data_IF_172638077532
#
_entry.id   IF_172638077532
#
_cell.length_a   1.000
_cell.length_b   1.000
_cell.length_c   1.000
_cell.angle_alpha   90.00
_cell.angle_beta   90.00
_cell.angle_gamma   90.00
#
_symmetry.space_group_name_H-M   'P 1'
#
loop_
_entity.id
_entity.type
_entity.pdbx_description
1 polymer ?
#
# COMPACT_ATOMS: atom_id res chain seq x y z
N UNK A 1 -42.43 40.96 -31.78
CA UNK A 1 -42.75 41.33 -30.42
C UNK A 1 -42.21 39.83 -29.58
N UNK A 2 -41.11 39.81 -29.19
CA UNK A 2 -39.99 40.15 -28.84
C UNK A 2 -38.66 39.58 -29.54
N UNK A 3 -37.24 40.14 -29.89
CA UNK A 3 -36.27 39.28 -30.26
C UNK A 3 -35.43 40.01 -29.27
N UNK A 4 -34.75 38.96 -28.01
CA UNK A 4 -34.32 39.26 -26.75
C UNK A 4 -32.72 39.10 -26.95
N UNK A 5 -32.16 40.20 -27.48
CA UNK A 5 -30.60 40.13 -27.53
C UNK A 5 -29.57 39.53 -26.32
N UNK A 6 -29.40 38.59 -26.27
CA UNK A 6 -28.00 38.17 -25.17
C UNK A 6 -27.15 39.41 -25.58
N UNK A 7 -26.85 40.04 -24.09
CA UNK A 7 -25.94 41.08 -23.95
C UNK A 7 -24.46 40.07 -23.89
N UNK A 8 -23.52 40.57 -24.83
CA UNK A 8 -22.28 40.65 -24.29
C UNK A 8 -21.65 41.13 -23.59
N UNK A 9 -21.31 40.04 -21.82
CA UNK A 9 -20.96 40.69 -21.35
C UNK A 9 -19.35 40.69 -21.43
N UNK A 10 -18.34 42.09 -21.30
CA UNK A 10 -17.11 42.33 -22.07
C UNK A 10 -16.28 41.20 -21.32
N UNK A 11 -15.20 40.49 -21.50
CA UNK A 11 -14.37 39.51 -21.51
C UNK A 11 -13.23 40.08 -20.00
N UNK A 12 -13.86 41.22 -19.41
CA UNK A 12 -12.49 41.97 -19.39
C UNK A 12 -12.24 42.33 -17.77
N UNK A 13 -12.46 41.11 -16.68
CA UNK A 13 -12.47 41.52 -15.46
C UNK A 13 -11.36 40.50 -14.59
N UNK A 14 -10.70 39.49 -15.51
CA UNK A 14 -9.42 38.61 -15.37
C UNK A 14 -8.39 38.77 -16.02
N UNK A 15 -8.53 39.77 -16.48
CA UNK A 15 -6.43 40.36 -16.91
C UNK A 15 -5.72 40.36 -15.80
N UNK A 16 -4.86 39.06 -15.14
CA UNK A 16 -3.79 39.39 -14.06
C UNK A 16 -2.37 40.81 -15.22
N UNK A 17 -3.02 41.10 -14.69
CA UNK A 17 -1.77 42.50 -15.31
C UNK A 17 -0.21 42.31 -15.19
N UNK A 18 0.09 41.23 -14.27
CA UNK A 18 1.62 40.98 -14.59
C UNK A 18 1.77 39.39 -14.18
N UNK A 19 2.66 39.43 -16.10
CA UNK A 19 3.26 37.84 -15.56
C UNK A 19 3.77 37.08 -14.61
N UNK A 20 3.13 36.22 -13.83
CA UNK A 20 3.73 35.95 -12.29
C UNK A 20 5.21 35.70 -12.98
N UNK A 21 6.23 36.25 -12.76
CA UNK A 21 7.33 35.82 -12.50
C UNK A 21 7.71 34.85 -11.80
N UNK A 22 6.89 33.16 -12.36
CA UNK A 22 7.81 31.99 -11.68
C UNK A 22 8.85 31.68 -11.66
N UNK A 23 10.09 32.50 -10.21
CA UNK A 23 11.46 32.08 -9.91
C UNK A 23 10.90 30.35 -9.76
N UNK A 24 11.29 29.40 -10.62
CA UNK A 24 10.96 28.06 -10.47
C UNK A 24 12.13 27.86 -10.11
N UNK A 25 10.98 27.25 -8.54
CA UNK A 25 11.65 26.70 -7.44
C UNK A 25 13.14 25.58 -7.75
N UNK A 26 14.16 25.82 -7.26
CA UNK A 26 14.85 25.14 -7.39
C UNK A 26 15.13 23.90 -7.63
N UNK A 27 13.80 22.90 -7.02
CA UNK A 27 13.50 21.76 -7.56
C UNK A 27 12.28 21.55 -8.38
N UNK A 28 12.05 22.33 -9.02
CA UNK A 28 10.91 21.75 -9.82
C UNK A 28 11.25 21.04 -11.21
N UNK A 29 10.68 20.09 -11.39
CA UNK A 29 10.92 18.91 -11.93
C UNK A 29 11.03 19.07 -13.41
N UNK A 30 12.38 19.40 -13.99
CA UNK A 30 12.39 20.04 -15.34
C UNK A 30 11.96 18.73 -16.04
N UNK A 31 11.22 18.74 -16.78
CA UNK A 31 10.47 17.31 -17.58
C UNK A 31 11.50 16.94 -18.55
N UNK A 32 12.20 17.99 -19.66
CA UNK A 32 13.07 17.86 -20.50
C UNK A 32 14.50 17.69 -20.04
N UNK A 33 14.41 17.45 -18.94
CA UNK A 33 16.22 17.14 -18.56
C UNK A 33 15.63 15.74 -18.25
N UNK A 34 14.75 15.44 -17.75
CA UNK A 34 14.27 13.63 -16.82
C UNK A 34 14.69 13.05 -18.13
N UNK A 35 15.37 12.79 -19.15
CA UNK A 35 16.13 11.46 -20.13
C UNK A 35 16.18 10.66 -19.09
N UNK A 36 15.15 10.34 -19.02
CA UNK A 36 15.76 8.96 -16.75
C UNK A 36 15.20 7.21 -17.62
N UNK A 37 16.06 6.64 -18.45
CA UNK A 37 15.19 5.47 -18.81
C UNK A 37 14.97 4.83 -17.13
N UNK A 38 13.40 4.53 -17.24
CA UNK A 38 13.01 4.01 -15.90
C UNK A 38 14.33 2.60 -15.84
N UNK A 39 14.81 2.82 -14.27
CA UNK A 39 15.65 2.10 -13.17
C UNK A 39 14.98 0.80 -13.56
N UNK A 40 16.23 -0.18 -13.60
CA UNK A 40 16.02 -1.74 -14.10
C UNK A 40 15.95 -1.90 -12.56
N UNK A 41 15.03 -2.51 -12.22
CA UNK A 41 14.99 -3.65 -10.77
C UNK A 41 16.48 -4.29 -10.28
N UNK A 42 16.87 -3.41 -9.18
CA UNK A 42 18.10 -3.64 -8.83
C UNK A 42 17.89 -4.77 -7.43
N UNK A 43 18.53 -5.93 -7.54
CA UNK A 43 18.23 -6.54 -6.64
C UNK A 43 19.36 -5.96 -5.52
N UNK A 44 18.69 -6.03 -3.84
CA UNK A 44 19.32 -5.67 -2.79
C UNK A 44 20.34 -6.26 -2.10
N UNK A 45 21.26 -6.76 -2.23
CA UNK A 45 22.40 -7.68 -1.17
C UNK A 45 21.73 -8.20 -0.30
N UNK A 46 21.88 -9.43 -0.36
CA UNK A 46 21.64 -10.27 1.19
C UNK A 46 19.88 -10.08 1.50
N UNK A 47 19.00 -9.77 1.10
CA UNK A 47 17.59 -10.09 0.44
C UNK A 47 17.11 -10.97 -0.21
N UNK A 48 16.46 -11.71 0.10
CA UNK A 48 15.36 -12.77 -0.43
C UNK A 48 14.97 -11.98 -2.02
N UNK A 49 14.81 -12.65 -3.01
CA UNK A 49 14.61 -12.31 -4.10
C UNK A 49 12.96 -11.91 -3.84
N UNK A 50 12.31 -11.15 -4.65
CA UNK A 50 11.01 -11.26 -4.50
C UNK A 50 10.52 -12.02 -5.37
N UNK A 51 9.29 -12.28 -5.25
CA UNK A 51 8.33 -13.69 -6.09
C UNK A 51 8.13 -13.04 -7.27
N UNK A 52 7.82 -13.92 -8.59
CA UNK A 52 8.14 -13.28 -9.70
C UNK A 52 6.61 -13.59 -9.98
N UNK A 53 5.97 -14.11 -9.89
CA UNK A 53 4.41 -14.27 -9.82
C UNK A 53 3.39 -13.63 -8.79
N UNK A 54 2.59 -13.13 -9.13
CA UNK A 54 1.36 -12.24 -8.20
C UNK A 54 0.66 -13.82 -7.25
N UNK A 55 0.02 -13.36 -6.14
CA UNK A 55 -0.58 -14.31 -5.68
C UNK A 55 -1.71 -14.84 -6.61
N UNK A 56 -2.41 -13.70 -7.48
CA UNK A 56 -3.58 -14.39 -8.64
C UNK A 56 -3.04 -15.54 -9.52
N UNK A 57 -1.62 -15.08 -10.40
CA UNK A 57 -0.61 -16.52 -11.00
C UNK A 57 -0.06 -17.29 -10.41
N UNK A 58 0.30 -17.31 -9.10
CA UNK A 58 0.33 -18.45 -8.41
C UNK A 58 -0.66 -19.49 -7.73
N UNK A 59 -1.83 -18.53 -7.05
CA UNK A 59 -3.22 -19.48 -7.20
C UNK A 59 -4.21 -19.83 -7.95
N UNK A 60 -3.82 -19.39 -8.83
CA UNK A 60 -5.15 -19.41 -10.03
C UNK A 60 -6.49 -19.25 -9.70
N UNK A 61 -7.31 -20.52 -9.75
CA UNK A 61 -8.14 -20.77 -9.77
C UNK A 61 -8.53 -20.85 -7.57
N UNK A 62 -7.53 -21.40 -7.44
CA UNK A 62 -7.82 -21.12 -5.32
C UNK A 62 -8.36 -20.03 -5.78
N UNK A 63 -7.39 -18.42 -5.77
CA UNK A 63 -7.13 -16.95 -5.67
C UNK A 63 -8.47 -16.79 -5.75
N UNK A 64 -9.18 -16.88 -7.37
CA UNK A 64 -10.61 -16.57 -8.05
C UNK A 64 -11.83 -17.32 -7.32
N UNK A 65 -11.19 -18.36 -6.44
CA UNK A 65 -12.71 -18.96 -6.04
C UNK A 65 -12.74 -18.23 -4.36
N UNK A 66 -11.28 -18.12 -3.79
CA UNK A 66 -11.38 -17.20 -2.27
C UNK A 66 -12.08 -15.64 -2.19
N UNK A 67 -11.33 -14.65 -4.02
CA UNK A 67 -12.13 -14.06 -3.67
C UNK A 67 -13.46 -13.65 -4.02
N UNK A 68 -14.06 -14.63 -5.08
CA UNK A 68 -15.45 -14.65 -5.63
C UNK A 68 -16.13 -14.94 -4.02
N UNK A 69 -15.71 -15.69 -3.24
CA UNK A 69 -16.71 -16.39 -2.55
C UNK A 69 -16.80 -15.86 -0.94
N UNK A 70 -16.08 -14.54 -1.02
CA UNK A 70 -15.73 -13.40 -0.22
C UNK A 70 -15.95 -13.97 1.70
N UNK A 71 -15.17 -15.09 1.66
CA UNK A 71 -14.62 -15.50 2.97
C UNK A 71 -14.28 -14.74 3.69
N UNK A 72 -13.39 -13.51 3.48
CA UNK A 72 -12.65 -12.62 3.74
C UNK A 72 -13.47 -11.04 3.65
N UNK A 73 -13.83 -10.56 4.86
CA UNK A 73 -14.38 -9.04 5.00
C UNK A 73 -13.77 -8.15 3.11
N UNK A 74 -12.35 -7.97 3.37
CA UNK A 74 -11.65 -7.71 2.36
C UNK A 74 -11.03 -8.29 1.70
N UNK A 75 -10.79 -7.97 0.28
CA UNK A 75 -10.26 -8.45 -0.66
C UNK A 75 -8.68 -8.86 -0.51
N UNK A 76 -8.14 -7.86 0.39
CA UNK A 76 -6.56 -7.92 0.41
C UNK A 76 -6.36 -8.61 1.73
N UNK A 77 -7.19 -9.27 2.19
CA UNK A 77 -6.78 -10.35 3.46
C UNK A 77 -5.76 -11.77 2.36
N UNK A 78 -6.63 -12.05 1.74
CA UNK A 78 -6.44 -13.64 0.71
C UNK A 78 -4.59 -13.27 0.05
N UNK A 79 -4.51 -12.00 -0.88
CA UNK A 79 -3.48 -11.64 -1.08
C UNK A 79 -1.96 -11.52 -0.31
N UNK A 80 -2.65 -11.47 1.04
CA UNK A 80 -1.36 -10.82 2.10
C UNK A 80 -1.40 -12.42 2.74
N UNK A 81 -1.97 -13.17 2.22
CA UNK A 81 -1.64 -14.36 3.27
C UNK A 81 -0.38 -15.06 2.90
N UNK A 82 0.60 -15.32 3.79
CA UNK A 82 1.43 -16.46 3.82
C UNK A 82 1.31 -17.71 3.37
N UNK A 83 1.78 -18.13 2.48
CA UNK A 83 1.53 -20.12 2.14
C UNK A 83 2.09 -20.92 3.76
N UNK A 84 1.80 -21.64 4.42
CA UNK A 84 2.48 -22.60 4.94
C UNK A 84 3.42 -23.74 4.42
N UNK A 85 3.06 -24.22 2.87
CA UNK A 85 3.14 -25.16 2.98
C UNK A 85 3.39 -24.58 1.24
N UNK A 86 4.30 -25.65 0.32
CA UNK A 86 4.87 -25.52 -0.99
C UNK A 86 3.53 -25.01 -1.58
N UNK A 87 3.78 -23.60 -2.30
CA UNK A 87 2.33 -23.33 -3.25
C UNK A 87 2.00 -24.06 -4.20
N UNK A 88 2.62 -25.00 -4.85
CA UNK A 88 1.78 -25.57 -5.94
C UNK A 88 1.28 -27.27 -5.20
N UNK A 89 2.04 -27.62 -4.17
CA UNK A 89 1.33 -28.56 -3.10
C UNK A 89 0.11 -28.20 -2.90
N UNK A 90 -0.06 -26.70 -2.35
CA UNK A 90 -1.20 -26.41 -1.76
C UNK A 90 -2.38 -26.32 -2.88
N UNK A 91 -2.23 -25.69 -3.98
CA UNK A 91 -2.81 -25.43 -5.19
C UNK A 91 -3.59 -27.66 -5.91
N UNK A 92 -2.30 -28.21 -5.73
CA UNK A 92 -2.87 -29.52 -5.89
C UNK A 92 -3.54 -30.69 -5.14
N UNK A 93 -3.71 -30.22 -4.02
CA UNK A 93 -4.30 -30.44 -2.82
C UNK A 93 -5.63 -30.15 -2.99
N UNK A 94 -5.85 -28.43 -3.18
CA UNK A 94 -7.01 -27.91 -3.44
C UNK A 94 -7.85 -28.51 -4.93
N UNK A 95 -7.38 -28.88 -5.83
CA UNK A 95 -7.62 -29.49 -7.19
C UNK A 95 -8.30 -30.73 -6.28
N UNK A 96 -7.80 -31.22 -5.47
CA UNK A 96 -8.44 -33.03 -5.53
C UNK A 96 -9.69 -32.83 -4.53
N UNK A 97 -9.54 -31.66 -3.95
CA UNK A 97 -10.25 -31.94 -2.43
C UNK A 97 -11.73 -31.05 -2.68
N UNK A 98 -11.58 -30.27 -3.62
CA UNK A 98 -12.54 -29.05 -4.19
C UNK A 98 -14.05 -29.02 -4.81
N UNK A 99 -13.75 -30.62 -5.03
CA UNK A 99 -15.17 -31.21 -5.18
C UNK A 99 -15.97 -32.41 -4.43
N UNK A 100 -15.64 -32.47 -3.05
CA UNK A 100 -16.18 -33.16 -1.96
C UNK A 100 -17.15 -32.42 -1.77
N UNK A 101 -18.33 -33.08 -1.09
CA UNK A 101 -19.39 -32.92 -0.69
C UNK A 101 -19.00 -31.81 0.90
N UNK A 102 -17.92 -31.99 1.22
CA UNK A 102 -17.71 -31.84 2.89
C UNK A 102 -17.02 -30.38 2.83
N UNK A 103 -16.13 -30.11 1.35
CA UNK A 103 -15.50 -29.14 0.89
C UNK A 103 -15.85 -27.91 1.62
N UNK A 104 -14.92 -27.16 3.19
CA UNK A 104 -15.09 -26.12 3.12
C UNK A 104 -13.64 -25.14 3.06
N UNK A 105 -14.18 -23.99 1.90
CA UNK A 105 -13.08 -23.37 1.51
C UNK A 105 -12.57 -22.61 2.52
N UNK A 106 -13.20 -21.85 3.58
CA UNK A 106 -12.18 -20.85 4.30
C UNK A 106 -11.43 -22.00 5.59
N UNK A 107 -12.01 -23.14 5.61
CA UNK A 107 -11.02 -24.19 6.72
C UNK A 107 -9.82 -24.76 5.71
N UNK A 108 -9.75 -24.76 4.41
CA UNK A 108 -9.23 -25.02 3.44
C UNK A 108 -7.56 -23.58 3.63
N UNK A 109 -8.39 -22.70 3.49
CA UNK A 109 -7.67 -21.65 3.86
C UNK A 109 -6.91 -21.25 5.00
N UNK A 110 -7.73 -21.17 6.27
CA UNK A 110 -6.77 -21.42 7.65
C UNK A 110 -5.79 -22.40 7.58
N UNK A 111 -6.24 -23.49 7.32
CA UNK A 111 -5.53 -24.79 7.10
C UNK A 111 -3.90 -24.67 6.40
N UNK A 112 -3.90 -23.93 5.16
CA UNK A 112 -3.06 -23.65 4.16
C UNK A 112 -2.00 -22.67 4.44
N UNK A 113 -2.62 -21.18 4.91
CA UNK A 113 -2.09 -20.24 4.90
C UNK A 113 -1.82 -19.41 6.04
N UNK A 114 -0.37 -18.49 7.04
CA UNK A 114 -1.06 -17.58 7.58
C UNK A 114 -2.06 -16.51 7.63
N UNK A 115 -3.06 -16.49 7.87
CA UNK A 115 -3.50 -15.02 7.61
C UNK A 115 -2.58 -13.85 8.63
N UNK A 116 -2.84 -12.34 7.75
CA UNK A 116 -2.37 -11.13 8.51
C UNK A 116 -2.99 -11.28 9.84
N UNK A 117 -1.94 -10.85 10.70
CA UNK A 117 -1.76 -10.30 12.23
C UNK A 117 -3.09 -9.36 11.54
N UNK A 118 -3.98 -8.82 11.91
CA UNK A 118 -5.02 -7.68 12.27
C UNK A 118 -4.37 -7.02 13.75
N UNK A 119 -3.93 -5.42 13.42
CA UNK A 119 -3.03 -4.49 14.29
C UNK A 119 -3.47 -3.43 14.61
N UNK A 120 -5.08 -3.52 14.01
CA UNK A 120 -6.13 -3.03 15.03
C UNK A 120 -6.30 -2.36 16.26
N UNK A 121 -5.49 -3.09 17.52
CA UNK A 121 -5.87 -3.42 18.77
C UNK A 121 -4.64 -2.75 19.31
N UNK A 122 -3.83 -2.39 18.39
CA UNK A 122 -2.69 -2.41 19.36
C UNK A 122 -2.49 -1.09 19.88
N UNK A 123 -3.62 0.19 19.26
CA UNK A 123 -3.33 1.44 19.74
C UNK A 123 -4.86 1.81 19.52
N UNK A 124 -5.23 2.27 21.31
CA UNK A 124 -6.35 3.29 22.04
C UNK A 124 -5.89 4.83 21.87
N UNK A 125 -6.94 5.53 21.33
CA UNK A 125 -6.55 7.11 21.01
C UNK A 125 -7.47 7.52 22.46
N UNK A 126 -6.06 8.05 23.33
CA UNK A 126 -6.55 8.99 24.42
C UNK A 126 -6.94 10.19 24.17
N UNK A 127 -8.52 10.61 24.53
CA UNK A 127 -8.79 11.97 24.06
C UNK A 127 -8.17 13.57 25.02
N UNK A 128 -7.02 12.98 25.90
CA UNK A 128 -6.42 13.60 26.53
C UNK A 128 -5.54 14.17 26.12
N UNK A 129 -5.00 13.42 25.05
CA UNK A 129 -3.64 14.21 24.15
C UNK A 129 -4.09 15.38 23.38
N UNK A 130 -3.27 15.81 23.25
CA UNK A 130 -3.48 16.70 21.91
C UNK A 130 -2.79 16.33 20.82
N UNK A 131 -3.21 17.27 19.75
CA UNK A 131 -2.92 16.41 18.67
C UNK A 131 -1.71 16.38 18.05
N UNK A 132 -0.68 16.76 18.72
CA UNK A 132 0.85 16.66 18.32
C UNK A 132 1.15 15.45 19.32
N UNK A 133 1.22 15.22 20.74
CA UNK A 133 1.35 14.21 21.03
C UNK A 133 0.95 12.98 21.02
N UNK A 134 -0.56 12.70 20.11
CA UNK A 134 -0.99 11.84 20.00
C UNK A 134 -0.62 11.22 18.37
N UNK A 135 -0.06 12.32 17.32
CA UNK A 135 0.89 11.86 16.35
C UNK A 135 2.31 11.53 16.90
N UNK A 136 2.78 11.69 17.72
CA UNK A 136 4.19 11.33 18.22
C UNK A 136 4.20 9.59 18.51
N UNK A 137 2.89 9.67 19.49
CA UNK A 137 2.44 8.00 19.99
C UNK A 137 2.36 7.66 18.85
N UNK A 138 2.07 7.97 17.50
CA UNK A 138 1.19 6.61 16.37
C UNK A 138 3.18 6.56 15.90
N UNK A 139 4.18 7.09 15.82
CA UNK A 139 4.74 6.94 15.04
C UNK A 139 5.68 5.24 15.41
N UNK A 140 5.83 5.06 16.82
CA UNK A 140 5.90 3.45 16.96
C UNK A 140 5.41 2.64 16.27
N UNK A 141 3.65 2.71 16.53
CA UNK A 141 2.74 1.69 16.22
C UNK A 141 2.50 1.51 14.75
N UNK A 142 2.99 3.00 13.93
CA UNK A 142 2.76 2.76 12.36
C UNK A 142 4.58 2.29 11.80
N UNK A 143 5.20 2.03 12.77
CA UNK A 143 6.89 1.42 12.32
C UNK A 143 6.43 0.02 11.96
N UNK A 144 7.41 -0.46 11.18
CA UNK A 144 7.63 -1.65 10.77
C UNK A 144 8.87 -2.05 10.91
N UNK A 145 9.68 -2.72 11.98
CA UNK A 145 11.05 -3.26 11.84
C UNK A 145 11.16 -4.26 10.47
N UNK A 146 12.50 -4.64 9.67
CA UNK A 146 12.65 -5.56 8.61
C UNK A 146 12.21 -6.91 9.37
N UNK A 147 11.78 -7.40 8.91
CA UNK A 147 11.36 -9.33 9.67
C UNK A 147 11.89 -10.42 8.63
N UNK A 148 12.10 -11.56 8.71
CA UNK A 148 12.78 -12.61 7.99
C UNK A 148 11.40 -12.62 7.15
N UNK A 149 11.80 -12.61 5.59
CA UNK A 149 11.13 -13.16 5.09
C UNK A 149 10.45 -14.45 4.82
N UNK A 150 9.22 -14.46 5.25
CA UNK A 150 8.24 -15.84 5.02
C UNK A 150 8.29 -16.10 2.98
N UNK A 151 8.66 -17.59 2.81
CA UNK A 151 8.83 -17.82 1.38
C UNK A 151 7.25 -17.34 1.06
N UNK A 152 7.63 -17.38 -0.59
CA UNK A 152 6.19 -16.79 -1.38
C UNK A 152 4.99 -16.31 -0.82
N UNK A 153 5.84 -15.58 0.47
CA UNK A 153 4.87 -14.24 1.03
C UNK A 153 4.66 -12.99 -0.09
N UNK A 154 3.62 -12.58 -0.33
CA UNK A 154 3.44 -11.20 -1.16
C UNK A 154 4.01 -9.86 -0.48
N UNK A 155 4.63 -9.76 0.74
CA UNK A 155 5.07 -8.78 1.35
C UNK A 155 6.49 -8.78 0.69
N UNK A 156 7.43 -8.08 0.26
CA UNK A 156 9.05 -7.73 -0.44
C UNK A 156 9.50 -7.06 0.91
N UNK A 157 10.61 -8.39 1.04
CA UNK A 157 11.54 -7.37 2.16
C UNK A 157 11.94 -6.20 2.20
N UNK A 158 12.38 -5.37 2.94
CA UNK A 158 13.32 -4.19 3.26
C UNK A 158 14.28 -4.14 3.77
N UNK A 159 15.07 -3.59 3.97
CA UNK A 159 16.30 -3.74 4.80
C UNK A 159 16.50 -2.70 5.74
N UNK A 160 15.61 -1.63 6.09
CA UNK A 160 15.29 -1.00 6.80
C UNK A 160 13.77 -0.63 7.65
N UNK A 161 14.04 -0.03 8.61
CA UNK A 161 12.68 0.46 9.30
C UNK A 161 12.06 1.21 8.18
N UNK A 162 10.30 0.93 8.07
CA UNK A 162 9.59 1.91 7.63
C UNK A 162 8.40 2.21 7.99
N UNK A 163 7.32 2.67 7.46
CA UNK A 163 6.09 3.57 8.32
C UNK A 163 5.03 3.04 7.22
N UNK A 164 4.01 2.76 8.03
CA UNK A 164 3.00 1.80 7.20
C UNK A 164 1.75 3.28 7.36
N UNK A 165 1.01 3.54 6.31
CA UNK A 165 -0.40 4.25 6.46
C UNK A 165 -1.54 3.97 7.49
N UNK A 166 -1.14 2.43 7.67
CA UNK A 166 -1.92 2.04 9.12
C UNK A 166 -3.20 1.43 8.57
N UNK A 167 -3.81 0.63 9.57
CA UNK A 167 -5.05 -0.09 9.70
C UNK A 167 -4.35 -1.59 8.61
N UNK A 168 -5.28 -1.29 6.96
CA UNK A 168 -5.30 -2.63 6.48
C UNK A 168 -4.05 -2.74 5.66
N UNK A 169 -3.31 -1.71 5.81
CA UNK A 169 -1.69 -1.40 5.07
C UNK A 169 -0.55 -1.31 5.90
N UNK A 170 -0.27 -2.68 5.41
CA UNK A 170 0.98 -3.65 6.38
C UNK A 170 2.00 -3.26 5.75
N UNK A 171 2.08 -3.03 4.28
CA UNK A 171 3.47 -2.58 3.30
C UNK A 171 3.75 -1.00 3.22
N UNK A 172 4.81 -0.88 3.29
CA UNK A 172 5.58 0.93 2.29
C UNK A 172 4.51 1.25 1.23
N UNK A 173 4.34 2.68 1.20
CA UNK A 173 3.25 3.14 -0.07
C UNK A 173 4.08 4.25 -0.72
N UNK A 174 4.63 4.35 -1.48
CA UNK A 174 5.72 5.30 -2.59
C UNK A 174 5.09 6.59 -1.55
N UNK A 175 3.97 7.18 -2.56
CA UNK A 175 3.94 8.87 -2.15
C UNK A 175 3.38 9.08 -0.81
N UNK A 176 2.71 8.19 0.20
CA UNK A 176 2.92 8.42 1.27
C UNK A 176 3.65 8.59 2.01
N UNK A 177 4.93 8.00 1.74
CA UNK A 177 6.12 7.83 2.53
C UNK A 177 7.17 9.01 2.53
N UNK A 178 6.94 9.98 1.31
CA UNK A 178 7.09 11.43 1.18
C UNK A 178 6.54 12.27 2.08
N UNK A 179 4.98 12.45 2.32
CA UNK A 179 4.19 12.87 3.10
C UNK A 179 5.05 12.54 4.97
N UNK A 180 4.90 11.40 5.05
CA UNK A 180 5.63 10.89 6.37
C UNK A 180 6.53 11.11 6.46
N UNK A 181 7.46 11.22 6.03
CA UNK A 181 8.67 11.97 5.98
C UNK A 181 9.39 13.47 6.37
N UNK A 182 8.26 14.02 5.65
CA UNK A 182 8.17 15.51 6.06
C UNK A 182 7.41 15.55 7.41
N UNK A 183 6.32 14.71 7.92
CA UNK A 183 6.03 14.86 9.17
C UNK A 183 6.98 14.44 10.24
N UNK A 184 7.56 12.72 10.19
CA UNK A 184 8.13 12.95 10.81
C UNK A 184 9.53 13.92 10.49
N UNK A 185 10.53 14.23 10.01
CA UNK A 185 11.40 15.29 10.21
C UNK A 185 11.05 16.63 11.21
N UNK A 186 10.11 16.85 11.19
CA UNK A 186 9.41 17.80 12.03
C UNK A 186 8.93 17.17 13.38
N UNK A 187 8.91 16.31 13.74
CA UNK A 187 8.55 15.32 14.85
C UNK A 187 9.70 15.16 15.75
N UNK A 188 10.90 14.62 14.42
CA UNK A 188 11.97 14.04 14.99
C UNK A 188 13.38 14.89 15.20
N UNK A 189 12.53 16.61 15.11
CA UNK A 189 13.83 17.61 15.39
C UNK A 189 13.85 17.13 16.58
N UNK A 190 13.35 16.33 17.68
CA UNK A 190 13.96 15.75 18.99
C UNK A 190 14.65 14.92 19.07
N UNK A 191 14.81 13.65 18.45
CA UNK A 191 15.91 12.23 18.48
C UNK A 191 16.68 12.32 17.22
N UNK A 192 17.52 12.95 18.29
CA UNK A 192 19.42 12.70 17.59
C UNK A 192 20.13 12.59 18.71
#
# INVERSE_FOLDING_TARGET
>A
MFSQKLRHVEDDELRIDIDPCYEADPYELKLDEMIDAEPEPEVIEGLPASDALTPADRYLELFTNVQKSRIFADSKTFPDCAPKHDPLDILRNYRKVKRQPDFDLRQFVEDNFWLPESQSDIYISDPSLTLKEHIDKLWPVLTREPQDHIPWSSLLALPQAYIVPGGRFSETYYWDSYFTMLGWRRAAGKIC
#
